data_IF_873049375516
#
_entry.id   IF_873049375516
#
_cell.length_a   1.000
_cell.length_b   1.000
_cell.length_c   1.000
_cell.angle_alpha   90.00
_cell.angle_beta   90.00
_cell.angle_gamma   90.00
#
_symmetry.space_group_name_H-M   'P 1'
#
loop_
_entity.id
_entity.type
_entity.pdbx_description
1 polymer ?
#
# COMPACT_ATOMS: atom_id res chain seq x y z
N UNK A 1 1.95 -28.83 27.07
CA UNK A 1 1.97 -28.45 26.23
C UNK A 1 0.67 -27.06 26.69
N UNK A 2 0.74 -26.22 26.14
CA UNK A 2 -0.44 -25.35 26.10
C UNK A 2 -1.77 -25.24 25.19
N UNK A 3 -2.50 -25.99 25.55
CA UNK A 3 -4.15 -25.75 24.86
C UNK A 3 -4.04 -24.50 23.59
N UNK A 4 -3.84 -23.68 24.11
CA UNK A 4 -3.07 -22.33 22.77
C UNK A 4 -2.00 -22.39 21.64
N UNK A 5 -1.47 -23.07 22.11
CA UNK A 5 0.29 -23.26 21.51
C UNK A 5 -0.73 -23.13 19.70
N UNK A 6 -1.43 -24.24 19.41
CA UNK A 6 -1.28 -24.40 18.07
C UNK A 6 -2.07 -23.24 17.08
N UNK A 7 -2.93 -22.03 18.24
CA UNK A 7 -3.35 -21.44 17.58
C UNK A 7 -2.61 -19.97 17.44
N UNK A 8 -1.82 -19.75 18.32
CA UNK A 8 -0.96 -18.15 18.81
C UNK A 8 0.49 -18.49 17.81
N UNK A 9 0.30 -18.80 16.48
CA UNK A 9 1.58 -18.49 15.89
C UNK A 9 1.77 -16.97 15.51
N UNK A 10 2.44 -15.96 15.48
CA UNK A 10 3.02 -15.02 15.18
C UNK A 10 3.13 -14.62 14.02
N UNK A 11 4.11 -15.74 13.02
CA UNK A 11 4.03 -15.33 11.59
C UNK A 11 3.12 -15.65 10.55
N UNK A 12 1.92 -16.22 11.39
CA UNK A 12 0.08 -16.48 11.19
C UNK A 12 -0.74 -15.65 11.03
N UNK A 13 -0.72 -15.10 12.10
CA UNK A 13 -1.71 -13.86 12.39
C UNK A 13 -1.09 -12.11 11.63
N UNK A 14 0.63 -12.05 11.71
CA UNK A 14 0.20 -10.76 11.52
C UNK A 14 1.28 -10.62 9.70
N UNK A 15 1.68 -9.78 8.98
CA UNK A 15 1.75 -9.92 7.96
C UNK A 15 3.75 -9.88 8.07
N UNK A 16 4.44 -10.24 7.47
CA UNK A 16 5.65 -9.90 7.19
C UNK A 16 6.49 -9.03 6.69
N UNK A 17 5.67 -8.15 5.99
CA UNK A 17 5.94 -7.25 4.59
C UNK A 17 5.84 -6.03 5.13
N UNK A 18 7.41 -6.04 5.95
CA UNK A 18 7.30 -4.35 6.80
C UNK A 18 6.71 -3.07 6.29
N UNK A 19 7.20 -3.06 4.72
CA UNK A 19 6.68 -1.48 3.66
C UNK A 19 4.74 -2.11 3.59
N UNK A 20 4.07 -2.75 3.90
CA UNK A 20 2.82 -3.15 3.13
C UNK A 20 2.35 -2.17 4.30
N UNK A 21 2.20 -2.00 5.43
CA UNK A 21 1.69 -1.12 6.45
C UNK A 21 1.46 0.19 5.66
N UNK A 22 2.75 0.83 4.90
CA UNK A 22 2.77 2.59 4.64
C UNK A 22 1.66 2.35 3.63
N UNK A 23 1.46 1.32 2.80
CA UNK A 23 0.54 1.37 1.77
C UNK A 23 -0.92 1.04 1.98
N UNK A 24 -0.77 0.90 3.13
CA UNK A 24 -2.55 0.65 3.61
C UNK A 24 -2.73 1.93 4.56
N UNK A 25 -1.67 2.78 5.12
CA UNK A 25 -1.65 3.81 6.03
C UNK A 25 -1.67 5.26 5.23
N UNK A 26 -1.03 5.15 4.38
CA UNK A 26 -0.73 6.47 3.92
C UNK A 26 -2.03 6.75 2.84
N UNK A 27 -2.33 6.22 2.33
CA UNK A 27 -3.55 5.95 1.22
C UNK A 27 -4.41 6.95 2.00
N UNK A 28 -4.91 5.83 3.19
CA UNK A 28 -6.08 5.98 4.51
C UNK A 28 -6.05 7.19 5.48
N UNK A 29 -4.94 7.41 5.72
CA UNK A 29 -4.63 8.82 6.00
C UNK A 29 -4.71 10.21 5.41
N UNK A 30 -4.54 9.71 4.00
CA UNK A 30 -4.25 10.97 2.72
C UNK A 30 -5.81 11.73 2.62
N UNK A 31 -6.34 10.01 2.56
CA UNK A 31 -8.30 10.69 2.30
C UNK A 31 -9.09 11.04 3.40
N UNK A 32 -8.70 9.99 4.60
CA UNK A 32 -8.95 10.99 5.78
C UNK A 32 -9.04 13.04 5.80
N UNK A 33 -7.97 13.40 5.81
CA UNK A 33 -7.47 14.66 6.12
C UNK A 33 -8.09 15.49 4.70
N UNK A 34 -8.12 14.70 3.42
CA UNK A 34 -8.93 15.32 2.24
C UNK A 34 -10.28 15.37 1.82
N UNK A 35 -10.76 14.21 3.12
CA UNK A 35 -12.26 14.76 2.87
C UNK A 35 -12.79 15.32 4.16
N UNK A 36 -11.86 15.95 4.71
CA UNK A 36 -12.26 17.01 6.25
C UNK A 36 -12.89 16.98 7.29
N UNK A 37 -14.12 15.78 7.16
CA UNK A 37 -14.60 15.59 8.40
C UNK A 37 -14.66 14.17 8.68
N UNK A 38 -14.27 13.82 10.46
CA UNK A 38 -13.95 12.58 10.43
C UNK A 38 -15.47 12.14 11.74
N UNK A 39 -15.94 11.01 11.26
CA UNK A 39 -17.16 10.83 11.86
C UNK A 39 -17.13 9.49 12.66
N UNK A 40 -18.39 8.70 12.74
CA UNK A 40 -18.12 7.29 13.62
C UNK A 40 -17.14 6.12 11.97
N UNK A 41 -18.13 6.44 11.39
CA UNK A 41 -17.96 5.85 10.08
C UNK A 41 -16.48 5.84 9.24
N UNK A 42 -16.03 7.21 9.83
CA UNK A 42 -14.34 6.46 9.65
C UNK A 42 -13.36 5.86 10.41
N UNK A 43 -13.90 6.08 11.79
CA UNK A 43 -13.31 4.68 12.88
C UNK A 43 -13.78 3.39 12.04
N UNK A 44 -14.94 2.88 11.93
CA UNK A 44 -15.52 1.74 11.28
C UNK A 44 -14.53 1.56 10.17
N UNK A 45 -14.68 2.16 9.65
CA UNK A 45 -13.59 1.83 8.10
C UNK A 45 -11.95 1.29 8.33
N UNK A 46 -11.10 2.30 9.15
CA UNK A 46 -10.27 1.94 9.66
C UNK A 46 -10.09 0.74 10.74
N UNK A 47 -10.89 0.29 10.91
CA UNK A 47 -11.11 -1.33 11.78
C UNK A 47 -11.46 -2.09 10.84
N UNK A 48 -12.00 -1.80 9.59
CA UNK A 48 -12.27 -2.80 8.72
C UNK A 48 -11.27 -2.82 7.78
N UNK A 49 -10.47 -1.58 7.66
CA UNK A 49 -9.25 -2.05 6.40
C UNK A 49 -7.95 -2.62 7.13
N UNK A 50 -7.85 -2.26 8.63
CA UNK A 50 -6.81 -2.83 9.72
C UNK A 50 -6.90 -4.79 9.33
N UNK A 51 -8.38 -4.90 9.81
CA UNK A 51 -9.08 -6.24 9.76
C UNK A 51 -8.48 -6.49 8.36
N UNK A 52 -8.81 -6.50 7.21
CA UNK A 52 -9.28 -7.04 6.10
C UNK A 52 -7.53 -7.26 5.65
N UNK A 53 -6.69 -6.15 6.06
CA UNK A 53 -5.23 -6.14 5.42
C UNK A 53 -4.61 -7.13 6.33
N UNK A 54 -5.19 -7.44 7.73
CA UNK A 54 -4.45 -8.58 8.50
C UNK A 54 -5.07 -10.12 8.53
N UNK A 55 -6.32 -9.77 7.60
CA UNK A 55 -7.25 -11.12 6.80
C UNK A 55 -6.17 -12.09 5.99
N UNK A 56 -5.49 -11.42 5.00
CA UNK A 56 -4.67 -11.15 4.03
C UNK A 56 -3.85 -12.70 4.24
N UNK A 57 -3.24 -12.68 5.66
CA UNK A 57 -1.71 -13.48 6.49
C UNK A 57 -2.60 -14.68 6.07
N UNK A 58 -3.22 -15.19 7.16
CA UNK A 58 -3.64 -16.06 7.44
C UNK A 58 -4.53 -16.87 6.47
N UNK A 59 -5.35 -16.36 5.49
CA UNK A 59 -5.59 -16.19 4.09
C UNK A 59 -4.90 -16.98 3.21
N UNK A 60 -3.67 -16.19 3.20
CA UNK A 60 -2.35 -16.62 1.90
C UNK A 60 -2.27 -17.86 2.32
N UNK A 61 -2.06 -18.45 4.05
CA UNK A 61 -1.13 -19.40 4.93
C UNK A 61 -1.84 -20.43 4.32
N UNK A 62 -3.82 -20.40 4.53
CA UNK A 62 -4.42 -21.06 4.14
C UNK A 62 -4.15 -22.24 2.60
N UNK A 63 -3.88 -20.99 2.27
CA UNK A 63 -4.17 -20.81 0.49
C UNK A 63 -2.80 -22.24 0.13
N UNK A 64 -1.43 -21.38 1.06
CA UNK A 64 -0.14 -22.35 0.74
C UNK A 64 -0.51 -23.86 1.21
N UNK A 65 -1.34 -23.81 2.20
CA UNK A 65 -1.20 -25.41 2.75
C UNK A 65 -2.25 -26.52 1.57
N UNK A 66 -3.72 -25.31 1.71
CA UNK A 66 -4.36 -25.81 0.55
C UNK A 66 -3.66 -26.63 -1.08
N UNK A 67 -3.06 -25.97 -1.18
CA UNK A 67 -2.04 -26.33 -2.31
C UNK A 67 -0.60 -26.86 -2.34
N UNK A 68 -0.46 -27.61 -0.86
CA UNK A 68 0.36 -28.28 -0.47
C UNK A 68 1.91 -27.49 -0.78
N UNK A 69 1.98 -26.30 -0.63
CA UNK A 69 3.11 -25.66 -0.31
C UNK A 69 3.82 -25.54 1.30
N UNK A 70 2.64 -25.85 2.01
CA UNK A 70 3.22 -25.89 3.43
C UNK A 70 2.37 -27.06 4.49
N UNK A 71 2.68 -27.64 5.63
CA UNK A 71 2.49 -28.22 6.10
C UNK A 71 1.18 -28.06 6.65
N UNK A 72 0.55 -28.75 7.13
CA UNK A 72 -1.12 -28.87 7.99
C UNK A 72 -1.05 -28.39 9.49
N UNK A 73 0.14 -28.37 9.71
CA UNK A 73 0.40 -27.96 11.19
C UNK A 73 0.33 -26.27 12.08
N UNK A 74 0.57 -25.92 10.33
CA UNK A 74 -0.38 -24.39 10.39
C UNK A 74 -1.78 -23.63 10.64
N UNK A 75 -2.67 -24.95 9.83
CA UNK A 75 -3.61 -25.24 9.57
C UNK A 75 -4.84 -24.39 10.69
N UNK A 76 -4.63 -24.65 11.67
CA UNK A 76 -5.94 -24.72 13.04
C UNK A 76 -5.52 -23.20 13.28
N UNK A 77 -4.05 -22.37 13.47
CA UNK A 77 -3.81 -20.90 13.56
C UNK A 77 -3.89 -20.18 12.33
N UNK A 78 -4.14 -20.59 11.20
CA UNK A 78 -4.96 -19.77 10.11
C UNK A 78 -6.11 -19.89 10.19
N UNK A 79 -7.02 -20.98 10.71
CA UNK A 79 -8.54 -20.39 10.55
C UNK A 79 -8.74 -19.72 12.05
N UNK A 80 -8.43 -19.97 12.87
CA UNK A 80 -8.47 -19.24 14.33
C UNK A 80 -8.43 -17.33 14.10
N UNK A 81 -7.37 -17.23 13.07
CA UNK A 81 -6.94 -15.65 12.82
C UNK A 81 -7.94 -15.27 11.60
N UNK A 82 -8.47 -16.49 10.58
CA UNK A 82 -9.44 -16.02 10.32
C UNK A 82 -10.67 -15.39 10.57
N UNK A 83 -11.24 -16.75 11.15
CA UNK A 83 -12.29 -16.25 12.17
C UNK A 83 -11.80 -14.64 13.05
N UNK A 84 -11.09 -14.17 13.46
CA UNK A 84 -10.87 -13.44 14.59
C UNK A 84 -10.50 -11.82 13.61
N UNK A 85 -9.97 -12.09 12.62
CA UNK A 85 -9.97 -10.50 11.78
C UNK A 85 -11.15 -10.58 11.12
N UNK A 86 -11.97 -11.98 10.41
CA UNK A 86 -12.86 -11.80 9.73
C UNK A 86 -14.10 -11.56 10.83
N UNK A 87 -14.29 -11.99 11.96
CA UNK A 87 -15.43 -11.41 13.01
C UNK A 87 -15.22 -9.70 12.73
N UNK A 88 -14.12 -9.43 13.15
CA UNK A 88 -14.10 -7.39 12.93
C UNK A 88 -14.03 -7.03 11.93
N UNK A 89 -13.95 -7.45 10.58
CA UNK A 89 -14.18 -6.68 9.46
C UNK A 89 -15.53 -6.98 9.17
N UNK A 90 -16.34 -7.59 9.69
CA UNK A 90 -18.02 -7.70 9.52
C UNK A 90 -17.85 -6.71 10.53
N UNK A 91 -17.84 -6.88 11.62
CA UNK A 91 -18.39 -5.79 12.42
C UNK A 91 -18.41 -4.39 12.19
N UNK A 92 -17.30 -3.93 11.83
CA UNK A 92 -16.39 -2.73 11.03
C UNK A 92 -17.24 -2.69 9.90
N UNK A 93 -18.06 -3.52 8.52
CA UNK A 93 -19.12 -3.67 7.77
C UNK A 93 -20.42 -3.10 7.96
N UNK A 94 -21.00 -3.63 8.94
CA UNK A 94 -21.96 -3.20 9.95
C UNK A 94 -22.26 -2.00 10.70
N UNK A 95 -20.99 -2.01 11.22
CA UNK A 95 -20.89 -0.52 11.88
C UNK A 95 -21.18 0.65 10.49
N UNK A 96 -20.76 0.21 9.76
CA UNK A 96 -20.33 1.61 7.96
C UNK A 96 -21.85 1.31 7.35
N UNK A 97 -22.51 0.07 7.79
CA UNK A 97 -23.38 0.05 7.07
C UNK A 97 -24.92 0.59 8.37
N UNK A 98 -24.91 0.59 9.31
CA UNK A 98 -25.68 0.90 10.22
C UNK A 98 -25.20 3.20 10.11
N UNK A 99 -24.19 3.58 9.72
CA UNK A 99 -23.85 5.07 9.35
C UNK A 99 -24.28 5.24 8.18
N UNK A 100 -24.84 4.36 7.29
CA UNK A 100 -25.25 4.99 5.88
C UNK A 100 -24.34 5.00 4.65
N UNK A 101 -23.20 4.06 5.08
CA UNK A 101 -21.96 4.35 4.01
C UNK A 101 -22.10 3.01 3.39
N UNK A 102 -23.14 2.02 3.68
CA UNK A 102 -22.85 0.69 3.10
C UNK A 102 -22.49 0.65 1.36
N UNK A 103 -22.64 1.58 0.55
CA UNK A 103 -22.41 2.21 -0.61
C UNK A 103 -20.60 2.06 -0.96
N UNK A 104 -20.08 2.30 -0.01
CA UNK A 104 -18.41 1.66 -0.11
C UNK A 104 -18.46 0.44 -0.07
N UNK A 105 -19.21 -0.38 -0.54
CA UNK A 105 -18.96 -1.84 -0.26
C UNK A 105 -18.64 -1.91 -2.11
N UNK A 106 -18.97 -0.68 -2.81
CA UNK A 106 -18.53 -0.60 -4.58
C UNK A 106 -16.85 -0.60 -4.68
N UNK A 107 -15.82 -0.48 -3.40
CA UNK A 107 -14.24 -0.23 -3.79
C UNK A 107 -14.44 -1.90 -3.85
N UNK A 108 -14.94 -2.78 -3.14
CA UNK A 108 -14.63 -4.40 -3.30
C UNK A 108 -14.44 -4.57 -4.67
N UNK A 109 -15.73 -4.11 -5.73
CA UNK A 109 -15.16 -4.63 -7.03
C UNK A 109 -13.70 -4.63 -7.62
N UNK A 110 -12.90 -3.72 -7.81
CA UNK A 110 -11.19 -3.61 -8.06
C UNK A 110 -10.65 -4.48 -7.15
N UNK A 111 -10.83 -4.66 -5.44
CA UNK A 111 -9.84 -5.07 -4.39
C UNK A 111 -10.26 -6.70 -4.50
N UNK A 112 -11.57 -7.03 -4.74
CA UNK A 112 -11.34 -8.39 -4.62
C UNK A 112 -10.97 -9.04 -5.84
N UNK A 113 -10.88 -8.70 -7.19
CA UNK A 113 -10.29 -9.29 -8.29
C UNK A 113 -8.59 -9.62 -8.15
N UNK A 114 -8.16 -8.60 -7.43
CA UNK A 114 -6.78 -8.46 -6.89
C UNK A 114 -6.61 -9.33 -6.20
N UNK A 115 -7.08 -9.48 -4.94
CA UNK A 115 -6.92 -10.23 -3.78
C UNK A 115 -7.20 -12.27 -4.56
N UNK A 116 -7.93 -11.95 -5.41
CA UNK A 116 -8.09 -13.64 -5.89
C UNK A 116 -7.26 -13.87 -7.32
N UNK A 117 -7.37 -12.92 -7.86
CA UNK A 117 -5.55 -13.07 -8.48
C UNK A 117 -4.08 -13.61 -7.71
N UNK A 118 -3.97 -12.54 -6.61
CA UNK A 118 -2.87 -12.68 -6.10
C UNK A 118 -3.06 -14.00 -5.19
N UNK A 119 -3.84 -14.79 -4.83
CA UNK A 119 -4.04 -15.61 -4.16
C UNK A 119 -4.00 -16.78 -5.37
N UNK A 120 -4.58 -16.72 -6.68
CA UNK A 120 -3.98 -18.14 -7.29
C UNK A 120 -2.61 -17.95 -7.33
N UNK A 121 -1.50 -16.56 -8.03
CA UNK A 121 -0.15 -16.52 -7.82
C UNK A 121 0.31 -17.33 -6.81
N UNK A 122 -0.18 -16.60 -5.12
CA UNK A 122 -0.01 -17.84 -4.24
C UNK A 122 -0.14 -19.31 -4.00
N UNK A 123 -1.09 -19.66 -5.03
CA UNK A 123 -1.51 -21.19 -5.31
C UNK A 123 -0.32 -21.89 -6.32
N UNK A 124 0.20 -21.09 -6.99
CA UNK A 124 0.85 -21.18 -8.33
C UNK A 124 2.23 -20.93 -7.70
N UNK A 125 3.30 -20.76 -6.60
CA UNK A 125 4.26 -20.31 -6.41
C UNK A 125 4.84 -19.68 -7.24
N UNK A 126 4.14 -18.68 -7.97
CA UNK A 126 4.73 -17.50 -8.73
C UNK A 126 4.49 -15.54 -8.28
N UNK A 127 3.96 -15.91 -6.76
CA UNK A 127 3.96 -14.12 -6.08
C UNK A 127 5.62 -13.79 -6.22
N UNK A 128 6.64 -14.44 -5.75
CA UNK A 128 7.80 -14.13 -5.53
C UNK A 128 8.64 -13.36 -6.58
N UNK A 129 9.01 -12.34 -5.80
CA UNK A 129 9.94 -11.33 -6.13
C UNK A 129 9.71 -10.48 -7.69
N UNK A 130 7.86 -10.63 -7.45
CA UNK A 130 7.32 -10.23 -8.62
C UNK A 130 6.96 -8.22 -8.58
N UNK A 131 8.02 -7.22 -8.82
CA UNK A 131 7.61 -6.25 -8.82
C UNK A 131 6.20 -5.88 -9.48
N UNK A 132 5.75 -6.34 -10.01
CA UNK A 132 4.30 -6.21 -10.89
C UNK A 132 3.34 -6.75 -9.54
N UNK A 133 3.30 -7.83 -9.07
CA UNK A 133 2.20 -8.24 -7.87
C UNK A 133 2.57 -7.45 -6.85
N UNK A 134 3.46 -6.71 -6.06
CA UNK A 134 3.47 -5.22 -5.47
C UNK A 134 3.12 -4.05 -5.25
N UNK A 135 3.55 -3.99 -7.03
CA UNK A 135 2.33 -2.77 -7.43
C UNK A 135 1.07 -2.65 -7.73
N UNK A 136 0.68 -3.75 -8.26
CA UNK A 136 -0.92 -4.22 -8.04
C UNK A 136 -1.57 -4.40 -6.98
N UNK A 137 -1.35 -5.00 -6.13
CA UNK A 137 -1.37 -5.08 -4.87
C UNK A 137 -1.65 -3.89 -3.55
N UNK A 138 -0.51 -3.13 -3.60
CA UNK A 138 -0.66 -1.41 -3.18
C UNK A 138 -2.03 -1.04 -3.87
N UNK A 139 -2.20 -1.16 -5.03
CA UNK A 139 -3.52 -0.22 -5.66
C UNK A 139 -4.37 -0.42 -5.37
N UNK A 140 -4.55 -2.13 -4.70
CA UNK A 140 -6.24 -2.33 -3.92
C UNK A 140 -6.03 -1.77 -2.05
N UNK A 141 -4.69 -1.58 -2.03
CA UNK A 141 -4.20 -1.29 -0.70
C UNK A 141 -4.63 0.40 -0.65
N UNK A 142 -4.20 1.24 -1.85
CA UNK A 142 -4.53 2.42 -2.09
C UNK A 142 -5.88 2.74 -2.22
N UNK A 143 -6.85 2.12 -2.07
CA UNK A 143 -8.63 2.18 -2.29
C UNK A 143 -8.78 2.64 -0.90
N UNK A 144 -8.38 2.39 0.36
CA UNK A 144 -8.39 2.92 1.20
C UNK A 144 -8.52 4.84 1.43
N UNK A 145 -8.00 5.67 0.37
CA UNK A 145 -8.09 6.81 0.12
C UNK A 145 -9.49 6.98 -0.65
N UNK A 146 -10.02 6.80 -1.48
CA UNK A 146 -11.11 7.41 -2.24
C UNK A 146 -12.11 7.43 -0.74
N UNK A 147 -12.34 5.46 0.14
CA UNK A 147 -13.23 5.43 0.82
C UNK A 147 -13.37 6.50 2.15
N UNK A 148 -12.02 6.92 2.68
CA UNK A 148 -12.07 7.91 3.83
C UNK A 148 -12.38 8.94 3.42
N UNK A 149 -11.79 9.23 1.86
CA UNK A 149 -12.32 10.91 1.64
C UNK A 149 -13.58 11.04 1.02
N UNK A 150 -14.66 9.74 0.72
CA UNK A 150 -15.70 9.90 0.73
C UNK A 150 -17.16 9.86 1.96
N UNK A 151 -16.13 9.42 2.49
CA UNK A 151 -16.62 9.05 4.23
C UNK A 151 -16.75 10.83 4.17
N UNK A 152 -15.62 11.07 4.61
CA UNK A 152 -15.55 12.65 5.10
C UNK A 152 -17.00 14.03 4.19
N UNK A 153 -16.76 13.59 2.83
CA UNK A 153 -17.55 14.41 1.66
C UNK A 153 -19.27 13.76 2.14
N UNK A 154 -19.30 12.75 2.60
CA UNK A 154 -20.91 12.03 2.42
C UNK A 154 -21.41 11.76 1.24
N UNK A 155 -20.45 11.62 0.07
CA UNK A 155 -21.02 11.57 -1.12
C UNK A 155 -19.65 10.68 -1.94
N UNK A 156 -20.38 10.24 -3.43
CA UNK A 156 -19.18 9.67 -4.53
C UNK A 156 -18.45 10.74 -5.31
N UNK A 157 -17.83 11.60 -4.63
CA UNK A 157 -17.38 12.15 -5.03
C UNK A 157 -15.82 12.00 -6.41
N UNK A 158 -16.25 12.27 -7.72
CA UNK A 158 -15.51 11.79 -8.75
C UNK A 158 -13.51 11.94 -8.32
N UNK A 159 -13.62 12.84 -7.72
CA UNK A 159 -12.00 13.11 -7.09
C UNK A 159 -11.63 12.51 -6.57
N UNK A 160 -12.37 11.44 -5.37
CA UNK A 160 -11.73 10.25 -4.76
C UNK A 160 -11.13 9.40 -5.82
N UNK A 161 -11.42 9.11 -7.12
CA UNK A 161 -10.92 8.25 -7.85
C UNK A 161 -9.19 8.59 -8.27
N UNK A 162 -9.37 10.01 -8.75
CA UNK A 162 -7.63 10.61 -9.09
C UNK A 162 -7.56 10.57 -7.47
N UNK A 163 -7.95 10.57 -6.44
CA UNK A 163 -6.69 10.25 -5.16
C UNK A 163 -6.61 8.63 -5.25
N UNK A 164 -6.66 7.79 -5.51
CA UNK A 164 -6.95 6.56 -5.48
C UNK A 164 -6.12 6.20 -6.38
N UNK A 165 -6.01 6.75 -7.69
CA UNK A 165 -4.70 7.04 -8.92
C UNK A 165 -3.49 6.95 -8.68
N UNK A 166 -3.49 8.43 -7.87
CA UNK A 166 -2.25 9.36 -7.34
C UNK A 166 -1.63 8.76 -5.93
N UNK A 167 -2.36 8.25 -5.28
CA UNK A 167 -2.01 7.54 -3.96
C UNK A 167 -1.55 5.99 -4.50
N UNK A 168 -2.20 5.53 -5.39
CA UNK A 168 -1.27 4.26 -6.25
C UNK A 168 -0.16 4.76 -7.13
N UNK A 169 0.34 5.35 -7.42
CA UNK A 169 0.98 6.04 -8.62
C UNK A 169 2.55 6.08 -7.87
N UNK A 170 2.56 7.09 -6.64
CA UNK A 170 2.78 7.18 -5.78
C UNK A 170 3.74 5.63 -4.52
N UNK A 171 2.71 5.07 -4.22
CA UNK A 171 3.14 3.49 -4.12
C UNK A 171 3.79 2.86 -5.18
N UNK A 172 3.09 2.87 -6.35
CA UNK A 172 4.18 1.86 -7.15
C UNK A 172 5.55 2.43 -7.23
N UNK A 173 5.56 3.81 -7.58
CA UNK A 173 6.86 4.26 -7.94
C UNK A 173 8.01 4.42 -6.23
N UNK A 174 7.51 4.34 -4.87
CA UNK A 174 8.06 4.03 -4.25
C UNK A 174 8.65 2.29 -4.05
N UNK A 175 7.98 1.39 -4.89
CA UNK A 175 8.12 -0.14 -5.07
C UNK A 175 9.27 -0.20 -5.86
N UNK A 176 9.18 0.63 -6.83
CA UNK A 176 10.35 0.69 -7.70
C UNK A 176 11.56 1.40 -7.63
N UNK A 177 11.42 2.65 -6.76
CA UNK A 177 12.55 2.88 -5.90
C UNK A 177 13.33 1.84 -5.52
N UNK A 178 12.15 1.28 -4.44
CA UNK A 178 13.14 0.58 -3.43
C UNK A 178 13.73 -0.83 -4.19
N UNK A 179 13.11 -0.94 -4.93
CA UNK A 179 14.20 -2.09 -6.16
C UNK A 179 15.74 -1.46 -6.11
N UNK A 180 15.50 -0.23 -7.27
CA UNK A 180 16.89 0.76 -7.51
C UNK A 180 17.40 0.45 -6.33
N UNK A 181 16.98 1.04 -5.21
CA UNK A 181 17.75 0.59 -3.76
C UNK A 181 18.49 0.20 -3.43
N UNK A 182 17.92 -1.74 -3.16
CA UNK A 182 18.54 -2.88 -2.96
C UNK A 182 19.40 -3.46 -4.60
N UNK A 183 19.31 -2.85 -5.60
CA UNK A 183 20.01 -3.22 -6.55
C UNK A 183 21.60 -2.70 -6.30
N UNK A 184 21.36 -1.78 -6.41
CA UNK A 184 22.26 -0.39 -5.93
C UNK A 184 23.36 -0.77 -4.56
N UNK A 185 22.47 -1.71 -4.20
CA UNK A 185 23.29 -1.90 -2.48
C UNK A 185 24.33 -3.09 -2.71
N UNK A 186 23.74 -3.88 -3.92
CA UNK A 186 24.69 -4.96 -4.26
C UNK A 186 25.82 -5.00 -4.95
N UNK A 187 26.37 -3.42 -5.54
CA UNK A 187 27.48 -3.09 -6.35
C UNK A 187 28.49 -3.06 -5.51
N UNK A 188 29.80 -3.39 -6.30
CA UNK A 188 31.18 -3.51 -5.87
C UNK A 188 31.86 -2.50 -5.72
N UNK A 189 31.35 -1.60 -7.03
CA UNK A 189 32.10 -0.61 -6.85
C UNK A 189 31.15 1.18 -7.28
N UNK A 190 31.60 2.12 -7.34
CA UNK A 190 30.86 3.38 -7.64
C UNK A 190 30.85 2.79 -9.36
N UNK A 191 29.54 3.10 -10.30
CA UNK A 191 29.93 3.03 -11.21
C UNK A 191 29.78 4.29 -11.91
N UNK A 192 29.97 4.67 -13.37
CA UNK A 192 30.36 5.79 -13.84
C UNK A 192 29.08 6.56 -14.18
N UNK A 193 28.72 8.02 -14.13
CA UNK A 193 27.60 8.46 -14.38
C UNK A 193 26.96 8.12 -15.08
N UNK A 194 26.79 7.90 -16.63
CA UNK A 194 26.28 7.32 -17.48
C UNK A 194 25.58 6.05 -17.03
N UNK A 195 25.72 5.30 -16.17
CA UNK A 195 25.31 3.77 -15.91
C UNK A 195 24.65 3.98 -14.78
N UNK A 196 24.55 5.21 -13.95
CA UNK A 196 23.84 5.41 -12.88
C UNK A 196 22.36 5.91 -13.30
N UNK A 197 22.60 6.63 -14.26
CA UNK A 197 21.08 7.21 -14.74
C UNK A 197 20.45 6.09 -15.87
N UNK A 198 21.10 5.34 -16.09
CA UNK A 198 20.67 4.09 -16.88
C UNK A 198 20.10 3.38 -15.84
N UNK A 199 20.54 3.14 -15.09
CA UNK A 199 19.97 1.99 -13.35
C UNK A 199 18.59 2.83 -12.89
N UNK A 200 18.98 3.92 -12.85
CA UNK A 200 18.06 5.13 -12.33
C UNK A 200 16.99 5.34 -13.12
N UNK A 201 16.87 4.91 -14.55
CA UNK A 201 15.91 5.24 -15.69
C UNK A 201 14.68 4.86 -15.29
N UNK A 202 14.51 3.37 -14.98
CA UNK A 202 12.87 2.70 -14.79
C UNK A 202 12.29 3.88 -13.66
N UNK A 203 12.96 4.16 -12.15
CA UNK A 203 12.38 4.76 -11.09
C UNK A 203 12.32 6.13 -11.32
N UNK A 204 12.85 7.19 -11.86
CA UNK A 204 12.75 8.07 -12.70
C UNK A 204 11.56 8.06 -13.63
N UNK A 205 11.55 7.34 -14.63
CA UNK A 205 10.63 7.49 -15.28
C UNK A 205 9.10 7.14 -14.36
N UNK A 206 8.78 6.76 -13.63
CA UNK A 206 7.85 6.16 -12.78
C UNK A 206 7.44 7.61 -11.73
N UNK A 207 8.34 8.20 -10.99
CA UNK A 207 8.48 9.48 -10.26
C UNK A 207 7.99 10.40 -11.05
N UNK A 208 9.32 10.85 -12.29
CA UNK A 208 8.68 11.81 -13.27
C UNK A 208 7.49 11.98 -13.96
N UNK A 209 6.80 10.75 -14.33
CA UNK A 209 5.51 10.56 -15.15
C UNK A 209 4.40 11.00 -14.02
N UNK A 210 4.90 10.47 -12.71
CA UNK A 210 3.66 11.09 -11.23
C UNK A 210 3.49 12.66 -11.39
N UNK A 211 5.24 13.03 -11.21
CA UNK A 211 4.91 14.20 -10.90
C UNK A 211 4.72 15.11 -12.20
N UNK A 212 4.93 15.46 -13.38
CA UNK A 212 4.13 15.44 -14.48
C UNK A 212 2.37 15.52 -14.55
N UNK A 213 1.95 14.40 -14.31
CA UNK A 213 0.53 14.16 -14.10
C UNK A 213 0.08 15.40 -13.10
N UNK A 214 0.60 14.85 -11.74
CA UNK A 214 0.43 15.78 -10.70
C UNK A 214 0.22 17.58 -11.08
N UNK A 215 1.52 17.57 -11.80
CA UNK A 215 1.08 19.01 -12.19
C UNK A 215 0.36 19.66 -13.57
N UNK A 216 -0.10 17.89 -14.29
CA UNK A 216 -0.76 18.96 -15.18
C UNK A 216 -2.37 18.59 -14.80
N UNK A 217 -2.47 18.10 -13.81
CA UNK A 217 -3.81 17.63 -13.14
C UNK A 217 -3.75 19.47 -11.92
N UNK A 218 -2.94 20.25 -11.49
CA UNK A 218 -2.87 21.08 -11.00
C UNK A 218 -2.83 22.20 -11.45
N UNK A 219 -2.32 22.61 -12.30
CA UNK A 219 -2.38 23.33 -13.27
C UNK A 219 -3.55 23.61 -14.27
N UNK A 220 -4.26 22.48 -14.67
CA UNK A 220 -5.89 22.71 -14.99
C UNK A 220 -6.86 22.51 -14.14
N UNK A 221 -6.58 22.81 -12.84
CA UNK A 221 -7.24 22.80 -11.49
C UNK A 221 -8.09 21.64 -11.27
N UNK A 222 -7.82 20.84 -11.91
CA UNK A 222 -8.81 19.49 -11.75
C UNK A 222 -8.49 18.76 -10.30
N UNK A 223 -7.17 19.26 -9.52
CA UNK A 223 -7.00 18.70 -8.12
C UNK A 223 -6.08 20.11 -7.64
N UNK A 224 -6.29 20.24 -6.44
CA UNK A 224 -5.10 21.65 -5.87
C UNK A 224 -3.51 21.41 -6.41
N UNK A 225 -3.22 22.52 -6.51
CA UNK A 225 -1.68 22.93 -7.69
C UNK A 225 -0.90 22.38 -6.54
N UNK A 226 -1.14 22.90 -5.01
CA UNK A 226 -0.01 21.98 -4.09
C UNK A 226 0.23 20.50 -3.87
N UNK A 227 -0.30 19.56 -4.70
CA UNK A 227 -0.36 18.33 -4.82
C UNK A 227 0.96 17.93 -5.37
N UNK A 228 1.16 18.44 -6.40
CA UNK A 228 2.58 18.44 -7.46
C UNK A 228 3.82 18.49 -6.33
N UNK A 229 3.69 19.33 -5.50
CA UNK A 229 4.92 19.54 -4.39
C UNK A 229 4.82 18.23 -3.98
N UNK A 230 4.10 17.32 -3.24
CA UNK A 230 3.94 15.28 -2.51
C UNK A 230 4.99 15.01 -3.68
N UNK A 231 4.55 15.01 -5.29
CA UNK A 231 5.46 14.43 -5.98
C UNK A 231 6.86 14.84 -6.29
N UNK A 232 6.84 16.05 -6.45
CA UNK A 232 8.37 16.64 -6.49
C UNK A 232 9.37 16.17 -5.64
N UNK A 233 9.03 15.97 -4.38
CA UNK A 233 9.57 15.49 -3.12
C UNK A 233 9.91 13.76 -3.55
N UNK A 234 9.21 13.19 -3.89
CA UNK A 234 9.30 12.01 -4.33
C UNK A 234 10.57 12.11 -5.76
N UNK A 235 10.13 12.53 -6.52
CA UNK A 235 11.24 12.50 -7.80
C UNK A 235 12.44 13.14 -7.34
N UNK A 236 12.54 14.10 -6.41
CA UNK A 236 13.89 15.08 -5.87
C UNK A 236 14.67 13.75 -5.64
N UNK A 237 13.54 13.40 -4.28
CA UNK A 237 14.49 11.73 -4.00
C UNK A 237 15.33 10.46 -4.92
N UNK A 238 14.28 10.44 -6.12
CA UNK A 238 14.41 9.82 -6.44
C UNK A 238 15.99 10.01 -7.84
N UNK A 239 16.03 11.36 -8.31
CA UNK A 239 17.06 11.35 -8.52
C UNK A 239 18.66 11.94 -7.89
N UNK A 240 18.06 12.35 -6.57
CA UNK A 240 19.28 12.39 -5.56
C UNK A 240 19.88 10.55 -5.51
N UNK A 241 18.62 9.61 -5.15
CA UNK A 241 19.05 8.31 -5.21
C UNK A 241 19.75 7.77 -6.26
N UNK A 242 19.54 8.08 -7.59
CA UNK A 242 20.56 7.87 -8.60
C UNK A 242 21.65 8.41 -9.06
N UNK A 243 21.94 9.69 -8.16
CA UNK A 243 23.30 10.47 -8.57
C UNK A 243 24.29 9.40 -7.21
N UNK A 244 23.57 9.15 -6.35
CA UNK A 244 24.11 8.78 -4.81
C UNK A 244 23.87 7.46 -4.32
N UNK A 245 24.41 6.22 -5.09
CA UNK A 245 23.77 5.01 -5.04
C UNK A 245 24.06 4.31 -3.84
N UNK A 246 23.46 3.21 -3.09
CA UNK A 246 23.02 2.89 -1.80
C UNK A 246 24.34 1.55 -1.34
N UNK A 247 25.80 1.78 -1.77
CA UNK A 247 26.28 0.45 -1.98
C UNK A 247 26.55 0.49 -0.73
N UNK A 248 26.62 -1.10 -0.07
CA UNK A 248 26.94 -1.49 1.10
C UNK A 248 25.84 -1.15 2.22
N UNK A 249 24.84 0.08 1.53
CA UNK A 249 23.82 0.04 3.34
C UNK A 249 23.21 -0.80 3.17
N UNK A 250 22.84 -0.69 4.92
CA UNK A 250 21.65 -1.77 5.57
C UNK A 250 20.61 -1.75 5.04
N UNK A 251 19.61 -2.97 4.54
CA UNK A 251 18.47 -3.02 4.10
C UNK A 251 17.52 -2.06 4.76
N UNK A 252 17.62 -1.92 6.49
CA UNK A 252 16.44 -0.83 7.43
C UNK A 252 17.37 0.44 7.02
N UNK A 253 18.49 1.08 6.43
CA UNK A 253 18.55 2.11 6.40
C UNK A 253 17.99 2.98 5.12
N UNK A 254 18.12 1.90 4.21
CA UNK A 254 17.06 2.03 3.02
C UNK A 254 15.47 2.28 3.32
N UNK A 255 15.19 1.20 4.12
CA UNK A 255 13.45 1.23 4.59
C UNK A 255 13.01 2.31 5.37
N UNK A 256 14.43 2.88 5.97
CA UNK A 256 14.02 3.89 6.96
C UNK A 256 13.49 5.22 6.14
N UNK A 257 14.51 5.33 5.31
CA UNK A 257 14.99 6.49 4.16
C UNK A 257 13.54 6.56 3.67
N UNK A 258 12.96 5.45 3.22
CA UNK A 258 11.85 5.54 2.06
C UNK A 258 10.63 6.02 3.31
N UNK A 259 10.84 5.39 4.06
CA UNK A 259 10.14 5.83 5.50
C UNK A 259 9.24 6.89 5.76
N UNK A 260 10.62 7.45 5.75
CA UNK A 260 11.07 9.06 5.97
C UNK A 260 9.87 10.01 4.80
N UNK A 261 10.22 9.90 3.57
CA UNK A 261 10.17 10.05 2.34
C UNK A 261 8.40 10.12 2.29
N UNK A 262 7.90 8.77 2.33
CA UNK A 262 6.44 8.39 2.54
C UNK A 262 5.85 9.14 3.26
N UNK A 263 6.14 9.38 4.43
CA UNK A 263 5.59 9.96 5.62
C UNK A 263 5.45 11.56 5.22
N UNK A 264 6.61 12.16 4.73
CA UNK A 264 6.54 13.54 4.15
C UNK A 264 5.58 13.64 2.92
N UNK A 265 5.59 12.86 1.97
CA UNK A 265 5.29 12.67 1.14
C UNK A 265 3.27 12.61 1.38
N UNK A 266 3.04 11.54 2.59
CA UNK A 266 1.64 11.68 2.94
C UNK A 266 1.03 12.60 3.43
N UNK A 267 2.08 13.41 4.54
CA UNK A 267 1.60 14.88 5.27
C UNK A 267 1.78 15.84 3.64
N UNK A 268 2.22 15.96 3.27
CA UNK A 268 2.65 17.25 2.10
C UNK A 268 1.09 17.13 1.52
N UNK A 269 0.68 15.48 1.05
CA UNK A 269 -0.62 15.21 0.31
C UNK A 269 -1.58 15.81 0.88
N UNK A 270 -1.75 15.42 2.19
CA UNK A 270 -3.12 15.52 3.50
C UNK A 270 -3.03 17.36 3.29
N UNK A 271 -2.11 17.97 3.52
CA UNK A 271 -1.96 19.41 3.75
C UNK A 271 -2.59 20.60 2.69
N UNK A 272 -1.78 20.05 0.87
CA UNK A 272 -2.02 20.22 0.03
C UNK A 272 -3.73 19.94 -0.67
N UNK A 273 -4.05 18.68 -0.50
CA UNK A 273 -5.71 18.57 -1.16
C UNK A 273 -6.57 18.89 -0.38
N UNK A 274 -6.22 19.43 1.22
CA UNK A 274 -7.42 20.28 2.23
C UNK A 274 -7.42 21.72 1.44
#
# INVERSE_FOLDING_TARGET
MSLFTPFLKKHVALTQEHGSWVFLFSPLIIGLFAGGKWTAASGFLVWTALAVFLFKQPLTMAVKIASGRRGRQDLPAAYFWMGVYGFFALGGFVGMWVEGVAWLAVLALPGLPVLIWYLVLVARRAERRQLGVEIVASGALALGAPAAFWIGLGEMSPLGWWLWVLTWFQSAASIVYAGLRLEQREWKEVPGMGQRWRAGGRALAYTGFNFGVALALGLSGTIAGGVAWAFALQFGETLWGSVRPAIGLRPARIGFRQLIVSTLFTVLMSVFWA
#
